data_IF_622806350832
#
_entry.id   IF_622806350832
#
_cell.length_a   1.000
_cell.length_b   1.000
_cell.length_c   1.000
_cell.angle_alpha   90.00
_cell.angle_beta   90.00
_cell.angle_gamma   90.00
#
_symmetry.space_group_name_H-M   'P 1'
#
loop_
_entity.id
_entity.type
_entity.pdbx_description
1 polymer ?
#
# COMPACT_ATOMS: atom_id res chain seq x y z
N UNK A 1 9.14 12.91 -25.79
CA UNK A 1 9.82 11.50 -25.45
C UNK A 1 9.70 11.13 -23.90
N UNK A 2 9.17 9.60 -24.14
CA UNK A 2 8.27 9.00 -23.27
C UNK A 2 9.78 8.35 -22.32
N UNK A 3 10.23 8.45 -21.21
CA UNK A 3 11.07 8.48 -19.96
C UNK A 3 10.19 7.11 -19.19
N UNK A 4 10.73 6.29 -19.80
CA UNK A 4 10.28 4.91 -18.96
C UNK A 4 10.98 4.70 -17.51
N UNK A 5 10.52 4.96 -16.64
CA UNK A 5 10.79 4.95 -15.38
C UNK A 5 11.08 3.64 -14.86
N UNK A 6 11.99 2.87 -14.63
CA UNK A 6 12.11 1.96 -13.65
C UNK A 6 11.59 1.77 -12.57
N UNK A 7 10.78 0.51 -12.55
CA UNK A 7 9.08 0.36 -11.38
C UNK A 7 10.86 -0.09 -10.15
N UNK A 8 11.00 1.23 -9.59
CA UNK A 8 11.58 0.64 -8.51
C UNK A 8 10.73 1.69 -6.92
N UNK A 9 10.71 1.23 -5.89
CA UNK A 9 9.79 1.81 -4.89
C UNK A 9 10.73 2.76 -4.47
N UNK A 10 11.80 2.81 -4.34
CA UNK A 10 12.81 3.63 -3.85
C UNK A 10 13.52 4.47 -4.63
N UNK A 11 14.10 5.51 -4.62
CA UNK A 11 14.70 6.37 -5.48
C UNK A 11 15.95 5.88 -5.17
N UNK A 12 16.65 4.81 -6.09
CA UNK A 12 18.36 4.62 -5.95
C UNK A 12 19.53 5.84 -6.61
N UNK A 13 19.26 6.37 -5.80
CA UNK A 13 20.75 7.39 -6.18
C UNK A 13 21.67 6.26 -5.79
N UNK A 14 22.34 6.82 -6.98
CA UNK A 14 23.69 6.09 -7.00
C UNK A 14 25.03 7.04 -6.26
N UNK A 15 25.81 5.96 -5.83
CA UNK A 15 26.96 6.38 -4.69
C UNK A 15 27.33 8.20 -4.64
N UNK A 16 27.56 8.75 -6.14
CA UNK A 16 27.36 10.01 -5.92
C UNK A 16 26.62 10.71 -6.11
N UNK A 17 25.11 10.28 -5.90
CA UNK A 17 24.17 11.27 -5.76
C UNK A 17 23.66 11.43 -7.15
N UNK A 18 23.72 10.90 -8.25
CA UNK A 18 23.49 10.54 -9.65
C UNK A 18 22.07 9.86 -9.78
N UNK A 19 21.22 10.64 -10.32
CA UNK A 19 19.77 9.65 -10.53
C UNK A 19 20.09 9.58 -12.45
N UNK A 20 19.89 7.88 -12.59
CA UNK A 20 20.11 7.02 -13.44
C UNK A 20 18.68 7.10 -14.23
N UNK A 21 18.41 7.64 -15.20
CA UNK A 21 16.91 7.57 -16.19
C UNK A 21 17.39 6.94 -17.62
N UNK A 22 16.62 5.99 -17.79
CA UNK A 22 16.86 5.16 -19.08
C UNK A 22 15.76 6.13 -19.87
N UNK A 23 16.75 6.64 -21.27
CA UNK A 23 15.75 7.73 -22.58
C UNK A 23 16.66 6.58 -23.56
N UNK A 24 15.14 6.36 -24.49
CA UNK A 24 15.39 6.19 -25.29
C UNK A 24 14.94 7.10 -26.71
N UNK A 25 16.10 7.66 -26.66
CA UNK A 25 16.64 8.89 -27.93
C UNK A 25 18.00 8.87 -27.95
N UNK A 26 18.51 8.91 -28.96
CA UNK A 26 19.76 9.60 -29.33
C UNK A 26 20.12 10.56 -29.66
N UNK A 27 19.10 11.86 -28.99
CA UNK A 27 18.93 13.30 -29.54
C UNK A 27 20.34 13.64 -28.25
N UNK A 28 20.10 13.34 -27.12
CA UNK A 28 20.49 14.05 -25.87
C UNK A 28 22.25 13.58 -26.05
N UNK A 29 22.70 14.65 -25.51
CA UNK A 29 24.55 14.57 -25.31
C UNK A 29 24.71 14.75 -23.96
N UNK A 30 25.25 14.62 -23.83
CA UNK A 30 26.32 15.45 -22.19
C UNK A 30 26.37 16.68 -22.36
N UNK A 31 25.99 16.72 -20.97
CA UNK A 31 25.97 18.45 -21.25
C UNK A 31 24.63 19.24 -21.38
N UNK A 32 23.61 18.38 -22.00
CA UNK A 32 22.56 19.26 -22.21
C UNK A 32 21.60 19.59 -20.92
N UNK A 33 20.77 20.58 -21.15
CA UNK A 33 19.71 20.95 -19.99
C UNK A 33 18.52 19.95 -20.54
N UNK A 34 18.16 19.51 -19.58
CA UNK A 34 17.02 18.50 -19.75
C UNK A 34 15.55 19.49 -18.54
N UNK A 35 14.39 19.02 -18.59
CA UNK A 35 13.35 19.50 -17.88
C UNK A 35 12.53 17.87 -17.59
N UNK A 36 12.55 17.61 -16.67
CA UNK A 36 11.90 15.92 -16.29
C UNK A 36 10.65 16.61 -16.03
N UNK A 37 9.39 16.01 -16.27
CA UNK A 37 7.99 16.43 -15.93
C UNK A 37 7.62 15.14 -15.66
N UNK A 38 7.17 15.17 -14.23
CA UNK A 38 6.61 13.62 -13.35
C UNK A 38 5.15 14.17 -13.81
N UNK A 39 4.41 12.83 -14.48
CA UNK A 39 3.24 12.74 -14.56
C UNK A 39 2.47 13.24 -13.11
N UNK A 40 1.73 13.76 -12.74
CA UNK A 40 1.04 14.40 -11.59
C UNK A 40 -0.16 13.13 -11.21
N UNK A 41 -0.55 12.88 -12.26
CA UNK A 41 -1.80 11.79 -11.19
C UNK A 41 -1.04 10.39 -11.14
N UNK A 42 -0.17 9.97 -11.73
CA UNK A 42 1.03 9.30 -11.80
C UNK A 42 1.33 8.90 -10.38
N UNK A 43 1.83 10.38 -9.77
CA UNK A 43 2.89 10.44 -8.60
C UNK A 43 1.80 10.24 -7.55
N UNK A 44 0.81 11.22 -7.73
CA UNK A 44 -0.50 10.88 -6.91
C UNK A 44 -0.68 9.80 -6.83
N UNK A 45 -1.43 8.69 -7.29
CA UNK A 45 -1.79 7.52 -7.09
C UNK A 45 -0.62 6.67 -6.29
N UNK A 46 0.67 6.37 -6.91
CA UNK A 46 1.60 6.12 -6.47
C UNK A 46 1.82 6.39 -5.01
N UNK A 47 1.90 7.60 -4.76
CA UNK A 47 2.01 8.41 -2.85
C UNK A 47 1.12 7.76 -2.21
N UNK A 48 -0.47 7.77 -2.77
CA UNK A 48 -1.22 7.40 -2.01
C UNK A 48 -1.13 5.45 -1.31
N UNK A 49 -0.83 4.98 -2.62
CA UNK A 49 -0.43 3.50 -2.63
C UNK A 49 0.41 3.26 -1.89
N UNK A 50 1.83 4.21 -1.43
CA UNK A 50 3.00 3.65 -0.69
C UNK A 50 2.47 4.11 0.92
N UNK A 51 1.72 5.39 0.78
CA UNK A 51 1.10 5.48 2.53
C UNK A 51 0.33 4.74 3.21
N UNK A 52 -0.41 3.78 1.79
CA UNK A 52 -1.34 2.99 2.16
C UNK A 52 -0.92 1.39 2.74
N UNK A 53 0.64 1.08 2.30
CA UNK A 53 1.35 0.39 2.62
C UNK A 53 1.60 0.30 3.74
N UNK A 54 2.17 1.47 4.25
CA UNK A 54 2.63 1.84 5.82
C UNK A 54 1.49 1.71 6.60
N UNK A 55 0.14 2.35 6.52
CA UNK A 55 -0.79 1.91 7.14
C UNK A 55 -1.71 0.30 7.56
N UNK A 56 -1.42 -0.14 6.17
CA UNK A 56 -1.41 -1.68 6.73
C UNK A 56 -0.23 -2.05 7.49
N UNK A 57 0.64 -1.55 6.87
CA UNK A 57 1.89 -2.39 8.00
C UNK A 57 1.75 -2.23 9.42
N UNK A 58 1.47 -0.82 9.75
CA UNK A 58 0.72 -0.78 11.22
C UNK A 58 -0.25 -1.58 11.68
N UNK A 59 -1.11 -1.66 11.07
CA UNK A 59 -2.34 -2.25 11.35
C UNK A 59 -2.22 -3.90 11.42
N UNK A 60 -1.19 -4.17 10.68
CA UNK A 60 -0.57 -6.00 10.79
C UNK A 60 -0.35 -5.87 12.37
N UNK A 61 0.96 -4.91 11.97
CA UNK A 61 1.77 -5.38 13.60
C UNK A 61 0.78 -5.04 14.92
N UNK A 62 -0.45 -3.85 14.90
CA UNK A 62 -1.03 -3.51 16.23
C UNK A 62 -2.05 -4.88 16.13
N UNK A 63 -2.65 -5.92 15.03
CA UNK A 63 -3.29 -6.91 15.15
C UNK A 63 -2.58 -8.19 15.34
N UNK A 64 -1.76 -8.51 14.45
CA UNK A 64 -1.19 -9.76 14.71
C UNK A 64 0.30 -10.29 15.60
N UNK A 65 0.62 -8.60 16.18
CA UNK A 65 2.09 -8.53 16.63
C UNK A 65 3.18 -8.00 16.06
N UNK A 66 3.84 -7.73 17.16
CA UNK A 66 5.82 -6.88 16.90
C UNK A 66 6.32 -8.06 15.81
N UNK A 67 6.02 -9.15 15.94
CA UNK A 67 7.13 -10.03 14.96
C UNK A 67 6.51 -9.70 13.47
N UNK A 68 5.54 -9.02 13.35
CA UNK A 68 5.55 -8.81 12.17
C UNK A 68 6.33 -7.52 11.74
N UNK A 69 7.15 -7.82 10.34
CA UNK A 69 8.28 -6.93 9.66
C UNK A 69 8.36 -7.59 8.05
N UNK A 70 8.58 -6.63 7.17
CA UNK A 70 8.82 -6.46 6.03
C UNK A 70 9.41 -7.24 5.23
N UNK A 71 8.83 -8.02 4.62
CA UNK A 71 9.79 -9.22 3.91
C UNK A 71 10.24 -8.85 2.42
N UNK A 72 8.87 -8.11 2.01
CA UNK A 72 9.21 -7.63 0.85
C UNK A 72 7.91 -6.45 0.17
N UNK A 73 8.11 -5.83 -0.50
CA UNK A 73 6.79 -4.73 -1.01
C UNK A 73 6.63 -4.79 -2.42
N UNK A 74 5.75 -4.41 -3.06
CA UNK A 74 5.55 -3.66 -4.66
C UNK A 74 4.50 -2.46 -4.73
N UNK A 75 4.61 -1.57 -5.31
CA UNK A 75 3.86 -0.19 -4.76
C UNK A 75 3.71 0.51 -6.46
N UNK A 76 2.53 0.18 -6.97
CA UNK A 76 1.58 1.26 -8.18
C UNK A 76 0.95 1.95 -8.26
N UNK A 77 0.67 2.42 -9.11
CA UNK A 77 -1.05 3.31 -9.48
C UNK A 77 -1.94 2.55 -9.03
N UNK A 78 -2.62 2.59 -7.43
CA UNK A 78 -4.07 2.28 -7.34
C UNK A 78 -4.23 0.77 -6.85
N UNK A 79 -2.93 0.39 -6.50
CA UNK A 79 -2.70 -1.17 -6.07
C UNK A 79 -1.22 -1.12 -5.51
N UNK A 80 -1.27 -1.97 -4.33
CA UNK A 80 -0.40 -2.62 -3.84
C UNK A 80 -0.14 -3.89 -3.27
N UNK A 81 1.36 -4.57 -2.93
CA UNK A 81 1.26 -5.68 -2.14
C UNK A 81 2.40 -5.46 -1.09
N UNK A 82 2.00 -6.01 -0.13
CA UNK A 82 3.31 -6.24 1.19
C UNK A 82 3.19 -7.80 1.46
N UNK A 83 4.79 -8.19 1.76
CA UNK A 83 5.23 -9.20 2.18
C UNK A 83 5.52 -9.17 3.37
N UNK A 84 5.37 -10.14 4.36
CA UNK A 84 5.24 -9.86 5.83
C UNK A 84 6.08 -11.34 6.51
N UNK A 85 6.53 -11.20 7.71
CA UNK A 85 6.97 -12.41 8.40
C UNK A 85 5.59 -12.96 9.30
N UNK A 86 4.84 -13.68 8.73
CA UNK A 86 4.15 -14.74 9.82
C UNK A 86 3.99 -15.78 9.35
N UNK A 87 3.89 -16.84 10.75
CA UNK A 87 3.84 -18.32 10.52
C UNK A 87 2.36 -19.00 10.23
N UNK A 88 1.58 -18.49 10.42
CA UNK A 88 -0.31 -19.29 10.28
C UNK A 88 -0.82 -17.97 8.96
N UNK A 89 -1.88 -18.81 8.74
CA UNK A 89 -2.97 -18.07 7.86
C UNK A 89 -3.60 -16.77 9.05
N UNK A 90 -3.37 -15.67 8.14
CA UNK A 90 -4.42 -15.03 8.71
C UNK A 90 -6.17 -15.03 9.03
N UNK A 91 -6.49 -14.90 9.69
CA UNK A 91 -7.79 -15.76 9.63
C UNK A 91 -8.84 -14.11 9.46
N UNK A 92 -10.12 -14.31 9.00
CA UNK A 92 -10.65 -13.76 8.36
C UNK A 92 -11.45 -12.96 9.31
N UNK A 93 -11.24 -12.79 10.62
CA UNK A 93 -11.65 -11.75 11.58
C UNK A 93 -10.68 -10.78 11.88
N UNK A 94 -8.90 -11.28 11.90
CA UNK A 94 -7.97 -10.66 11.52
C UNK A 94 -7.66 -9.61 10.76
N UNK A 95 -7.94 -10.19 9.57
CA UNK A 95 -8.04 -9.43 7.91
C UNK A 95 -8.95 -8.31 7.91
N UNK A 96 -10.22 -8.69 8.82
CA UNK A 96 -11.27 -7.47 8.90
C UNK A 96 -11.03 -6.50 9.84
N UNK A 97 -10.20 -6.89 10.87
CA UNK A 97 -9.98 -5.59 11.95
C UNK A 97 -8.86 -4.67 11.69
N UNK A 98 -7.54 -5.66 10.25
CA UNK A 98 -6.59 -4.77 9.82
C UNK A 98 -7.07 -3.82 8.82
N UNK A 99 -8.20 -3.84 8.03
CA UNK A 99 -9.11 -3.86 6.99
C UNK A 99 -9.72 -2.29 7.56
N UNK A 100 -10.43 -2.68 8.66
CA UNK A 100 -10.81 -1.28 9.26
C UNK A 100 -10.00 -0.45 9.97
N UNK A 101 -9.42 -1.28 11.08
CA UNK A 101 -7.78 -0.59 11.45
C UNK A 101 -7.85 0.90 10.56
N UNK A 102 -7.17 -0.25 9.52
CA UNK A 102 -6.54 1.02 8.11
C UNK A 102 -7.35 1.66 7.63
N UNK A 103 -8.69 1.96 7.02
CA UNK A 103 -9.82 2.57 6.94
C UNK A 103 -9.73 3.70 7.84
N UNK A 104 -9.87 3.18 9.31
CA UNK A 104 -10.36 4.27 10.35
C UNK A 104 -9.05 5.20 10.08
N UNK A 105 -8.26 5.04 10.43
CA UNK A 105 -6.87 5.86 10.36
C UNK A 105 -6.56 6.39 9.04
N UNK A 106 -7.20 6.44 8.15
CA UNK A 106 -7.44 7.16 6.86
C UNK A 106 -8.62 8.58 7.10
N UNK A 107 -9.77 8.04 7.54
CA UNK A 107 -10.42 8.74 7.93
C UNK A 107 -10.43 9.73 9.06
N UNK A 108 -9.26 9.51 9.83
CA UNK A 108 -9.13 10.58 11.08
C UNK A 108 -7.54 11.51 10.69
N UNK A 109 -7.69 11.64 9.38
CA UNK A 109 -7.04 12.88 8.88
C UNK A 109 -5.63 13.19 9.34
N UNK A 110 -4.89 12.04 9.35
CA UNK A 110 -3.62 12.27 10.07
C UNK A 110 -2.21 12.49 9.14
N UNK A 111 -1.68 13.43 9.92
CA UNK A 111 -0.50 14.58 9.17
C UNK A 111 0.41 13.03 8.57
N UNK A 112 0.90 13.06 7.59
CA UNK A 112 2.04 12.89 7.03
C UNK A 112 3.57 13.72 7.15
N UNK A 113 4.08 13.38 7.89
CA UNK A 113 5.31 14.04 8.16
C UNK A 113 6.62 13.54 7.71
N UNK A 114 7.69 14.37 7.16
CA UNK A 114 9.00 13.31 6.87
C UNK A 114 9.93 13.95 7.30
N UNK A 115 10.88 13.47 8.38
CA UNK A 115 12.50 14.31 8.72
C UNK A 115 13.34 13.50 7.96
N UNK A 116 14.55 14.24 8.08
CA UNK A 116 15.95 14.13 7.76
C UNK A 116 16.87 13.37 9.15
N UNK A 117 16.80 12.86 9.80
CA UNK A 117 17.61 12.51 11.16
C UNK A 117 18.72 11.50 11.10
N UNK A 118 19.60 11.60 12.07
CA UNK A 118 20.82 10.06 12.38
C UNK A 118 19.84 8.98 12.52
N UNK A 119 20.53 8.27 12.21
CA UNK A 119 19.98 6.70 12.54
C UNK A 119 19.92 6.28 13.74
N UNK A 120 20.73 6.64 14.50
CA UNK A 120 20.43 6.13 15.76
C UNK A 120 18.98 7.20 16.74
N UNK A 121 19.10 8.34 16.39
CA UNK A 121 18.10 8.60 16.81
C UNK A 121 16.42 8.43 16.47
N UNK A 122 16.61 8.09 15.01
CA UNK A 122 15.46 7.63 14.25
C UNK A 122 15.20 6.14 15.15
N UNK A 123 16.34 5.11 15.72
CA UNK A 123 15.95 3.88 16.39
C UNK A 123 15.52 4.13 17.43
N UNK A 124 15.76 5.25 18.72
CA UNK A 124 15.79 5.70 19.84
C UNK A 124 14.07 6.25 19.64
N UNK A 125 13.54 7.32 18.65
CA UNK A 125 12.49 7.60 18.76
C UNK A 125 11.71 6.15 17.52
N UNK A 126 11.47 4.95 17.70
CA UNK A 126 10.87 3.87 17.56
C UNK A 126 10.58 3.74 15.98
N UNK A 127 11.30 4.37 14.76
CA UNK A 127 11.13 4.05 13.63
C UNK A 127 11.99 3.06 13.29
N UNK A 128 10.74 2.12 12.62
CA UNK A 128 10.66 0.83 12.16
C UNK A 128 11.98 0.78 10.89
N UNK A 129 12.84 -0.26 10.89
CA UNK A 129 13.71 -0.13 9.77
C UNK A 129 13.67 -1.44 9.30
N UNK A 130 14.06 -2.03 8.32
CA UNK A 130 14.08 -2.91 7.04
C UNK A 130 14.86 -3.79 7.35
N UNK A 131 14.49 -5.23 7.41
CA UNK A 131 16.01 -5.96 7.80
C UNK A 131 16.68 -6.03 6.57
N UNK A 132 18.28 -5.93 6.29
CA UNK A 132 19.24 -5.92 5.90
C UNK A 132 19.67 -4.83 4.91
N UNK A 133 18.80 -3.77 5.37
CA UNK A 133 19.61 -2.83 4.34
C UNK A 133 20.43 -1.92 5.09
N UNK A 134 21.52 -1.35 4.35
CA UNK A 134 22.62 -1.18 4.60
C UNK A 134 21.94 0.54 4.72
N UNK A 135 22.33 1.46 5.41
CA UNK A 135 21.66 2.88 5.92
C UNK A 135 23.15 3.96 6.14
N UNK A 136 22.69 5.01 5.40
CA UNK A 136 23.85 6.19 5.59
C UNK A 136 23.57 6.10 7.32
N UNK A 137 24.10 7.59 7.36
CA UNK A 137 24.36 8.41 8.99
C UNK A 137 23.23 8.95 9.18
N UNK A 138 22.79 9.57 8.22
CA UNK A 138 21.21 10.26 7.96
C UNK A 138 20.26 9.24 7.23
N UNK A 139 19.11 9.19 8.05
CA UNK A 139 18.12 8.59 7.17
C UNK A 139 16.56 9.61 7.03
N UNK A 140 15.25 8.82 6.38
CA UNK A 140 14.62 9.65 5.86
C UNK A 140 13.19 8.80 6.68
N UNK A 141 12.64 9.12 7.74
CA UNK A 141 11.97 9.04 8.75
C UNK A 141 10.28 9.45 8.05
N UNK A 142 9.50 8.91 7.66
CA UNK A 142 7.72 8.94 7.30
C UNK A 142 7.62 8.61 8.72
N UNK A 143 6.67 9.86 9.43
CA UNK A 143 5.68 9.64 10.44
C UNK A 143 3.88 9.74 9.53
N UNK A 144 3.21 8.11 10.15
CA UNK A 144 2.03 8.94 10.37
C UNK A 144 1.03 9.35 11.81
N UNK A 145 1.29 10.34 12.04
CA UNK A 145 1.22 10.79 13.57
C UNK A 145 1.81 9.91 14.41
N UNK A 146 1.28 9.18 15.33
CA UNK A 146 1.73 7.98 16.47
C UNK A 146 1.47 6.89 15.32
N UNK A 147 0.88 6.58 14.75
CA UNK A 147 0.12 5.43 14.48
C UNK A 147 1.47 4.63 13.22
N UNK A 148 2.04 5.40 12.85
CA UNK A 148 3.48 4.57 11.91
C UNK A 148 4.42 5.21 12.16
N UNK A 149 5.50 5.41 12.12
CA UNK A 149 6.59 5.73 12.04
C UNK A 149 8.22 4.86 11.49
N UNK A 150 8.45 5.19 10.55
CA UNK A 150 9.33 3.89 9.29
C UNK A 150 10.70 4.67 8.26
N UNK A 151 11.30 4.00 8.81
CA UNK A 151 12.34 4.54 7.13
C UNK A 151 12.00 4.36 6.20
N UNK A 152 12.10 5.61 5.51
CA UNK A 152 11.26 5.10 3.65
C UNK A 152 12.08 6.52 3.15
N UNK A 153 12.51 6.34 2.23
CA UNK A 153 12.82 7.21 0.58
C UNK A 153 11.92 7.49 0.03
N UNK A 154 10.90 7.06 -0.18
CA UNK A 154 9.68 6.82 -1.27
C UNK A 154 8.68 8.49 -0.90
N UNK A 155 7.62 8.33 -1.81
CA UNK A 155 6.88 9.55 -1.74
C UNK A 155 5.14 9.28 -1.47
N UNK A 156 5.18 10.09 -0.58
CA UNK A 156 4.18 9.50 0.38
C UNK A 156 3.06 11.12 -0.01
N UNK A 157 1.52 10.83 0.99
CA UNK A 157 1.02 12.14 0.96
C UNK A 157 0.75 12.86 1.74
N UNK A 158 0.48 14.10 2.15
CA UNK A 158 0.66 15.16 2.97
C UNK A 158 -0.31 14.75 3.96
N UNK A 159 -1.64 14.17 4.14
CA UNK A 159 -2.76 13.37 4.90
C UNK A 159 -3.01 12.17 5.07
N UNK A 160 -3.39 11.58 5.80
CA UNK A 160 -3.70 10.00 5.60
C UNK A 160 -5.24 9.89 4.80
N UNK A 161 -5.76 11.03 4.86
CA UNK A 161 -7.10 10.75 4.09
C UNK A 161 -7.15 10.94 2.60
N UNK A 162 -6.10 11.33 2.32
CA UNK A 162 -5.31 11.68 0.42
C UNK A 162 -5.51 10.10 -0.17
N UNK A 163 -5.13 9.02 0.77
CA UNK A 163 -5.18 8.10 0.14
C UNK A 163 -6.77 7.34 -0.29
N UNK A 164 -7.35 7.26 0.41
CA UNK A 164 -9.00 7.24 0.09
C UNK A 164 -9.45 5.95 0.73
N UNK A 165 -10.11 5.03 0.07
CA UNK A 165 -9.99 3.83 0.32
C UNK A 165 -9.12 2.73 0.14
N UNK A 166 -9.00 1.99 0.92
CA UNK A 166 -8.47 0.25 1.08
C UNK A 166 -9.34 -0.55 1.18
N UNK A 167 -8.94 -1.91 -0.44
CA UNK A 167 -9.43 -3.10 -0.02
C UNK A 167 -8.81 -3.60 -0.17
N UNK A 168 -8.72 -5.09 0.72
CA UNK A 168 -8.16 -6.31 0.28
C UNK A 168 -8.72 -7.11 -0.93
N UNK A 169 -8.01 -7.79 -1.49
CA UNK A 169 -7.88 -8.57 -2.89
C UNK A 169 -7.30 -10.03 -2.55
N UNK A 170 -6.77 -9.38 -1.88
CA UNK A 170 -5.93 -11.67 -1.20
C UNK A 170 -4.93 -11.52 -0.33
N UNK A 171 -5.21 -12.67 0.47
CA UNK A 171 -4.13 -12.67 1.55
C UNK A 171 -3.65 -14.38 1.15
N UNK A 172 -2.72 -14.40 1.30
CA UNK A 172 -1.61 -15.83 0.86
C UNK A 172 -0.20 -16.02 1.16
N UNK A 173 -0.10 -18.11 1.78
CA UNK A 173 1.32 -17.81 1.73
C UNK A 173 2.17 -17.53 0.57
N UNK A 174 3.67 -17.50 1.05
CA UNK A 174 4.54 -17.18 -0.17
C UNK A 174 5.75 -17.88 0.07
N UNK A 175 5.75 -18.55 1.03
CA UNK A 175 7.17 -19.16 1.64
C UNK A 175 6.62 -19.81 3.17
N UNK A 176 7.99 -20.40 3.69
CA UNK A 176 7.78 -20.82 4.89
C UNK A 176 7.70 -19.54 5.98
N UNK A 177 7.02 -18.88 6.69
CA UNK A 177 6.85 -18.33 7.67
C UNK A 177 6.61 -16.74 6.89
N UNK A 178 6.31 -16.41 5.75
CA UNK A 178 6.00 -15.72 4.86
C UNK A 178 4.77 -15.09 4.13
N UNK A 179 3.95 -14.47 4.56
CA UNK A 179 2.32 -14.06 3.87
C UNK A 179 2.27 -12.62 3.48
N UNK A 180 1.56 -12.46 2.30
CA UNK A 180 1.50 -11.63 1.52
C UNK A 180 -0.11 -11.63 1.06
N UNK A 181 -0.28 -9.79 1.78
CA UNK A 181 -1.60 -9.24 1.33
C UNK A 181 -1.48 -8.10 -0.25
N UNK A 182 -2.16 -8.45 -0.93
CA UNK A 182 -2.68 -7.72 -1.93
C UNK A 182 -3.85 -6.82 -2.26
N UNK A 183 -4.00 -5.29 -2.25
CA UNK A 183 -4.31 -4.50 -2.10
C UNK A 183 -5.26 -3.34 -3.24
N UNK A 184 -5.69 -3.02 -2.79
CA UNK A 184 -6.14 -1.98 -3.94
C UNK A 184 -6.50 -0.61 -2.88
N UNK A 185 -5.82 0.60 -3.36
CA UNK A 185 -6.39 1.98 -3.20
C UNK A 185 -7.15 2.68 -3.60
N UNK A 186 -7.21 4.06 -3.03
CA UNK A 186 -8.11 5.58 -3.99
C UNK A 186 -9.05 4.92 -4.90
N UNK A 187 -8.84 5.19 -5.82
CA UNK A 187 -9.83 5.49 -6.98
C UNK A 187 -9.69 3.83 -7.32
N UNK A 188 -9.32 3.60 -7.37
CA UNK A 188 -9.16 1.70 -8.07
C UNK A 188 -9.98 1.16 -6.51
N UNK A 189 -9.48 0.76 -5.63
CA UNK A 189 -10.15 0.48 -4.90
C UNK A 189 -11.67 1.01 -4.40
N UNK A 190 -12.21 1.86 -4.88
CA UNK A 190 -13.73 2.73 -5.04
C UNK A 190 -14.19 1.57 -6.50
N UNK A 191 -13.49 1.89 -7.42
CA UNK A 191 -14.09 1.16 -8.87
C UNK A 191 -14.47 -0.25 -8.34
N UNK A 192 -13.42 -0.99 -8.01
CA UNK A 192 -13.64 -2.26 -7.71
C UNK A 192 -15.03 -2.57 -6.81
N UNK A 193 -15.32 -1.67 -5.18
CA UNK A 193 -16.00 -1.78 -4.45
C UNK A 193 -17.53 -1.65 -5.21
N UNK A 194 -17.29 -0.55 -5.89
CA UNK A 194 -18.91 -0.25 -7.09
C UNK A 194 -19.11 -1.06 -8.12
N UNK A 195 -18.16 -1.80 -8.36
CA UNK A 195 -18.57 -2.83 -9.53
C UNK A 195 -18.81 -3.98 -8.69
N UNK A 196 -18.49 -4.72 -7.70
CA UNK A 196 -19.12 -5.65 -6.62
C UNK A 196 -20.22 -5.36 -6.42
N UNK A 197 -20.51 -4.13 -5.85
CA UNK A 197 -21.84 -3.73 -5.82
C UNK A 197 -22.83 -3.58 -6.78
N UNK A 198 -22.94 -3.78 -7.99
CA UNK A 198 -23.90 -3.19 -9.38
C UNK A 198 -23.88 -4.95 -9.70
N UNK A 199 -22.42 -5.88 -9.42
CA UNK A 199 -22.59 -7.43 -10.15
C UNK A 199 -23.57 -8.16 -8.81
N UNK A 200 -23.72 -7.54 -7.11
CA UNK A 200 -24.77 -7.54 -6.36
C UNK A 200 -25.87 -7.52 -6.10
N UNK A 201 -26.40 -6.18 -6.91
CA UNK A 201 -27.30 -5.92 -7.49
C UNK A 201 -27.78 -6.53 -8.35
N UNK A 202 -27.13 -7.03 -9.37
CA UNK A 202 -28.05 -7.90 -10.21
C UNK A 202 -28.34 -9.27 -9.72
N UNK A 203 -27.82 -10.03 -8.87
CA UNK A 203 -28.17 -10.97 -7.98
C UNK A 203 -29.20 -10.92 -7.59
N UNK A 204 -29.34 -9.78 -7.07
CA UNK A 204 -30.65 -9.27 -5.86
C UNK A 204 -31.81 -9.20 -6.89
N UNK A 205 -31.65 -8.57 -8.16
CA UNK A 205 -32.82 -8.57 -9.15
C UNK A 205 -32.82 -9.72 -9.73
N UNK A 206 -32.03 -10.59 -10.30
CA UNK A 206 -32.39 -12.11 -10.48
C UNK A 206 -33.04 -12.95 -9.83
N UNK A 207 -32.86 -12.20 -8.35
CA UNK A 207 -33.55 -13.66 -6.89
C UNK A 207 -34.92 -12.85 -6.70
N UNK A 208 -35.07 -11.39 -7.10
CA UNK A 208 -36.37 -11.08 -7.11
C UNK A 208 -36.61 -10.52 -5.57
N UNK A 209 -35.53 -10.10 -4.90
CA UNK A 209 -35.48 -10.43 -3.60
C UNK A 209 -34.58 -8.60 -3.17
N UNK A 210 -34.16 -7.71 -1.87
CA UNK A 210 -33.52 -6.98 -1.84
C UNK A 210 -31.43 -7.37 -1.73
N UNK A 211 -31.18 -6.05 -1.79
CA UNK A 211 -29.97 -7.07 -1.58
C UNK A 211 -29.13 -7.68 -0.28
N UNK A 212 -29.99 -7.07 0.84
CA UNK A 212 -29.47 -7.25 2.38
C UNK A 212 -30.17 -8.76 2.05
N UNK A 213 -31.18 -9.34 1.36
CA UNK A 213 -31.80 -10.86 1.55
C UNK A 213 -31.11 -11.81 0.72
N UNK A 214 -30.12 -11.44 -0.08
CA UNK A 214 -29.62 -12.20 -1.06
C UNK A 214 -28.96 -13.27 -0.56
N UNK A 215 -27.97 -13.28 0.39
CA UNK A 215 -27.19 -14.56 1.13
C UNK A 215 -28.48 -15.88 1.90
N UNK A 216 -29.95 -15.86 2.46
CA UNK A 216 -30.54 -15.85 2.70
C UNK A 216 -31.61 -16.54 1.50
N UNK A 217 -31.91 -15.74 0.42
CA UNK A 217 -32.68 -16.05 -0.27
C UNK A 217 -32.10 -17.10 -1.16
N UNK A 218 -30.33 -17.33 -1.21
CA UNK A 218 -30.04 -18.36 -2.56
C UNK A 218 -29.66 -19.51 -1.56
N UNK A 219 -29.64 -19.31 0.02
CA UNK A 219 -29.56 -20.61 0.77
C UNK A 219 -31.00 -21.61 0.81
N UNK A 220 -31.95 -21.18 0.67
CA UNK A 220 -33.13 -21.69 1.04
C UNK A 220 -33.65 -22.11 -0.44
N UNK A 221 -32.94 -21.47 -1.84
CA UNK A 221 -33.03 -22.08 -3.23
C UNK A 221 -32.03 -23.52 -3.30
N UNK A 222 -31.03 -23.26 -3.12
CA UNK A 222 -30.29 -24.24 -2.78
C UNK A 222 -30.24 -26.07 -2.05
N UNK A 223 -31.42 -25.17 -0.81
CA UNK A 223 -31.94 -26.57 0.63
C UNK A 223 -33.31 -26.90 -0.40
N UNK A 224 -33.51 -26.18 -1.71
CA UNK A 224 -35.17 -26.82 -2.16
C UNK A 224 -34.62 -27.48 -3.37
N UNK A 225 -33.08 -27.68 -3.74
CA UNK A 225 -32.63 -28.07 -4.76
C UNK A 225 -31.98 -29.69 -4.52
N UNK A 226 -31.52 -29.87 -3.30
CA UNK A 226 -31.21 -30.77 -2.65
C UNK A 226 -31.49 -31.81 -2.32
#
# INVERSE_FOLDING_TARGET
>A
TWLRRQRQMCIRDRDNGATGIVVESNILKVGDKIELNVDPSFRSSVSKSHTAAHIVHASLRNILGDHVAQAGSHVAPGKFRFDFSHTEKVKNEELNEIFKMSNDSIYKDIEVKTNVMNIDQAKKEGALAFFGDKYEDDVRVVNIGEFSKELCGGTHVHNSNEVGLIVLINESSIGSNLRRVEMLSGHQAYSFMSSAYESYKTVSDILQTSVEQVPEKLKSYMETYE
#
